data_IF_252692624221
#
_entry.id   IF_252692624221
#
_cell.length_a   1.000
_cell.length_b   1.000
_cell.length_c   1.000
_cell.angle_alpha   90.00
_cell.angle_beta   90.00
_cell.angle_gamma   90.00
#
_symmetry.space_group_name_H-M   'P 1'
#
loop_
_entity.id
_entity.type
_entity.pdbx_description
1 polymer ?
#
# COMPACT_ATOMS: atom_id res chain seq x y z
N UNK A 1 17.17 -20.29 9.65
CA UNK A 1 17.44 -21.11 8.89
C UNK A 1 16.84 -22.29 8.77
N UNK A 2 16.44 -23.22 10.35
CA UNK A 2 16.77 -24.40 10.19
C UNK A 2 14.80 -24.41 10.07
N UNK A 3 14.22 -23.40 10.50
CA UNK A 3 12.72 -23.38 10.40
C UNK A 3 12.34 -23.18 8.99
N UNK A 4 12.86 -22.71 7.91
CA UNK A 4 12.88 -22.05 6.55
C UNK A 4 13.26 -23.22 5.76
N UNK A 5 14.07 -24.30 6.33
CA UNK A 5 14.58 -25.26 5.66
C UNK A 5 13.27 -26.32 6.07
N UNK A 6 12.91 -26.64 6.82
CA UNK A 6 11.81 -27.62 7.59
C UNK A 6 10.57 -26.94 6.73
N UNK A 7 9.78 -25.75 6.56
CA UNK A 7 8.95 -25.59 5.47
C UNK A 7 8.83 -25.17 4.48
N UNK A 8 10.32 -25.58 3.81
CA UNK A 8 10.84 -25.50 2.10
C UNK A 8 10.59 -24.56 1.64
N UNK A 9 10.44 -23.71 2.47
CA UNK A 9 10.61 -21.83 1.90
C UNK A 9 11.10 -21.48 0.68
N UNK A 10 12.31 -22.24 0.54
CA UNK A 10 13.25 -22.01 -0.95
C UNK A 10 12.35 -22.39 -1.97
N UNK A 11 11.65 -24.09 -2.06
CA UNK A 11 10.75 -24.49 -3.20
C UNK A 11 9.73 -23.54 -2.81
N UNK A 12 8.87 -22.99 -2.54
CA UNK A 12 7.38 -22.34 -2.22
C UNK A 12 7.52 -20.92 -2.65
N UNK A 13 9.24 -20.41 -2.39
CA UNK A 13 9.48 -18.86 -3.09
C UNK A 13 9.61 -19.57 -4.28
N UNK A 14 10.40 -20.35 -4.62
CA UNK A 14 10.32 -20.59 -6.58
C UNK A 14 9.29 -20.65 -7.75
N UNK A 15 8.60 -22.18 -6.23
CA UNK A 15 7.06 -21.75 -6.83
C UNK A 15 5.96 -20.64 -7.17
N UNK A 16 5.86 -19.76 -6.27
CA UNK A 16 5.94 -18.11 -6.36
C UNK A 16 6.07 -17.76 -7.58
N UNK A 17 7.44 -17.35 -7.59
CA UNK A 17 8.16 -16.94 -8.74
C UNK A 17 8.12 -17.79 -10.30
N UNK A 18 7.47 -18.42 -10.33
CA UNK A 18 7.38 -19.47 -11.63
C UNK A 18 6.11 -19.74 -12.19
N UNK A 19 5.14 -19.16 -11.06
CA UNK A 19 3.30 -19.11 -11.13
C UNK A 19 2.85 -20.29 -11.47
N UNK A 20 3.90 -21.73 -10.14
CA UNK A 20 3.19 -22.84 -9.91
C UNK A 20 1.74 -22.50 -9.09
N UNK A 21 0.73 -22.99 -9.29
CA UNK A 21 -0.87 -22.57 -8.24
C UNK A 21 -0.71 -22.78 -7.03
N UNK A 22 0.48 -21.99 -6.05
CA UNK A 22 0.40 -22.16 -4.74
C UNK A 22 -0.56 -21.73 -4.23
N UNK A 23 -1.47 -21.02 -4.19
CA UNK A 23 -3.52 -20.73 -3.75
C UNK A 23 -3.81 -21.33 -4.19
N UNK A 24 -3.91 -22.71 -3.05
CA UNK A 24 -4.62 -24.05 -3.24
C UNK A 24 -6.40 -24.02 -3.36
N UNK A 25 -6.89 -22.40 -2.44
CA UNK A 25 -8.34 -22.60 -1.80
C UNK A 25 -8.86 -22.18 -3.02
N UNK A 26 -8.38 -21.07 -4.12
CA UNK A 26 -8.77 -20.19 -5.30
C UNK A 26 -8.03 -21.13 -7.06
N UNK A 27 -7.09 -22.06 -6.87
CA UNK A 27 -6.56 -22.75 -7.77
C UNK A 27 -5.72 -21.26 -8.77
N UNK A 28 -5.02 -21.11 -8.22
CA UNK A 28 -4.17 -19.87 -9.23
C UNK A 28 -2.45 -19.83 -8.58
N UNK A 29 -1.96 -19.43 -9.61
CA UNK A 29 -0.75 -18.58 -9.36
C UNK A 29 -0.67 -17.40 -8.69
N UNK A 30 0.38 -17.26 -7.72
CA UNK A 30 0.58 -16.09 -6.58
C UNK A 30 1.56 -15.30 -7.65
N UNK A 31 1.29 -14.22 -8.48
CA UNK A 31 2.48 -13.63 -9.33
C UNK A 31 2.41 -12.68 -9.37
N UNK A 32 2.22 -12.22 -8.10
CA UNK A 32 2.50 -10.34 -7.75
C UNK A 32 3.66 -9.66 -8.38
N UNK A 33 4.72 -10.58 -8.21
CA UNK A 33 5.99 -10.50 -8.79
C UNK A 33 6.37 -9.96 -10.01
N UNK A 34 5.54 -10.28 -10.76
CA UNK A 34 5.44 -10.41 -12.43
C UNK A 34 5.57 -9.20 -12.83
N UNK A 35 4.24 -8.28 -12.30
CA UNK A 35 3.81 -6.85 -12.32
C UNK A 35 5.53 -5.95 -12.54
N UNK A 36 6.70 -6.26 -11.64
CA UNK A 36 7.42 -5.32 -11.35
C UNK A 36 8.81 -6.12 -12.38
N UNK A 37 8.66 -7.43 -13.16
CA UNK A 37 9.66 -7.80 -13.88
C UNK A 37 10.29 -6.68 -15.09
N UNK A 38 11.54 -6.59 -15.29
CA UNK A 38 12.24 -5.97 -16.25
C UNK A 38 11.88 -6.60 -17.51
N UNK A 39 11.95 -5.86 -19.07
CA UNK A 39 11.02 -6.03 -20.24
C UNK A 39 11.93 -7.23 -20.80
N UNK A 40 13.26 -7.65 -20.55
CA UNK A 40 14.57 -8.33 -20.79
C UNK A 40 14.31 -9.58 -20.30
N UNK A 41 13.01 -10.19 -19.67
CA UNK A 41 12.60 -10.99 -19.33
C UNK A 41 11.45 -11.74 -20.06
N UNK A 42 10.52 -11.10 -20.90
CA UNK A 42 9.84 -11.34 -21.95
C UNK A 42 10.23 -12.74 -22.48
N UNK A 43 8.96 -13.61 -22.64
CA UNK A 43 9.69 -14.94 -23.10
C UNK A 43 10.15 -16.02 -22.16
N UNK A 44 10.57 -15.43 -20.91
CA UNK A 44 11.04 -16.79 -19.85
C UNK A 44 9.73 -16.73 -18.89
N UNK A 45 9.00 -16.23 -18.51
CA UNK A 45 8.36 -16.86 -17.47
C UNK A 45 6.55 -16.98 -18.26
N UNK A 46 6.80 -18.18 -18.61
CA UNK A 46 5.02 -18.91 -19.21
C UNK A 46 4.31 -19.09 -18.48
N UNK A 47 2.92 -18.22 -17.92
CA UNK A 47 2.17 -19.02 -16.95
C UNK A 47 0.70 -19.25 -17.79
N UNK A 48 0.26 -20.39 -17.38
CA UNK A 48 -1.30 -20.82 -17.74
C UNK A 48 -1.37 -21.03 -19.51
N UNK A 49 0.12 -20.97 -20.13
CA UNK A 49 0.26 -20.53 -21.42
C UNK A 49 0.19 -19.09 -22.48
N UNK A 50 0.16 -18.32 -20.99
CA UNK A 50 0.54 -16.56 -21.19
C UNK A 50 1.63 -16.08 -20.81
N UNK A 51 2.60 -15.21 -21.76
CA UNK A 51 3.87 -14.28 -21.45
C UNK A 51 3.09 -13.42 -20.75
N UNK A 52 3.49 -13.21 -18.90
CA UNK A 52 3.27 -12.51 -18.02
C UNK A 52 3.53 -11.29 -18.20
N UNK A 53 4.95 -11.71 -18.46
CA UNK A 53 5.99 -9.77 -18.64
C UNK A 53 5.19 -9.21 -19.78
N UNK A 54 4.94 -9.90 -21.00
CA UNK A 54 4.35 -9.42 -22.10
C UNK A 54 3.49 -8.78 -21.84
N UNK A 55 2.51 -9.46 -21.42
CA UNK A 55 1.19 -8.65 -20.90
C UNK A 55 0.96 -8.11 -20.16
N UNK A 56 1.64 -7.78 -19.28
CA UNK A 56 2.21 -6.80 -17.79
C UNK A 56 2.56 -5.37 -18.82
N UNK A 57 3.69 -5.72 -19.62
CA UNK A 57 4.28 -4.56 -20.04
C UNK A 57 3.19 -3.66 -21.43
N UNK A 58 2.59 -4.57 -21.91
CA UNK A 58 1.36 -4.11 -22.89
C UNK A 58 0.40 -3.25 -22.27
N UNK A 59 -0.02 -3.94 -20.82
CA UNK A 59 -0.63 -3.54 -20.19
C UNK A 59 -0.29 -1.77 -19.52
N UNK A 60 0.44 -1.95 -19.17
CA UNK A 60 1.49 -0.52 -18.52
C UNK A 60 1.74 0.73 -19.78
N UNK A 61 2.10 0.19 -20.69
CA UNK A 61 1.91 1.22 -22.14
C UNK A 61 0.83 1.55 -22.66
N UNK A 62 -0.17 0.91 -22.24
CA UNK A 62 -1.30 1.63 -22.33
C UNK A 62 -2.02 2.04 -21.32
N UNK A 63 -1.30 2.23 -20.24
CA UNK A 63 -1.58 3.13 -19.15
C UNK A 63 -1.08 4.32 -19.03
N UNK A 64 0.78 3.78 -19.56
CA UNK A 64 1.18 5.39 -19.86
C UNK A 64 1.30 6.41 -20.85
N UNK A 65 0.43 5.65 -22.04
CA UNK A 65 0.30 6.13 -23.07
C UNK A 65 -1.11 7.52 -22.43
N UNK A 66 -2.09 6.51 -21.76
CA UNK A 66 -3.43 7.44 -21.39
C UNK A 66 -2.62 8.45 -19.96
N UNK A 67 -2.12 7.98 -19.22
CA UNK A 67 -1.37 9.18 -18.29
C UNK A 67 -0.85 10.44 -19.25
N UNK A 68 0.11 10.21 -20.48
CA UNK A 68 0.50 11.08 -21.01
C UNK A 68 -0.32 12.19 -21.17
N UNK A 69 -1.37 11.25 -22.21
CA UNK A 69 -2.77 12.12 -22.89
C UNK A 69 -3.51 12.98 -21.47
N UNK A 70 -3.63 12.49 -20.49
CA UNK A 70 -4.18 13.70 -19.53
C UNK A 70 -2.92 14.40 -18.62
N UNK A 71 -2.08 14.25 -19.07
CA UNK A 71 -0.72 15.16 -18.32
C UNK A 71 -0.65 16.04 -19.67
N UNK A 72 -0.63 15.84 -20.38
CA UNK A 72 -0.46 16.60 -21.61
C UNK A 72 -1.65 17.86 -21.81
N UNK A 73 -2.70 17.07 -21.63
CA UNK A 73 -4.09 17.86 -21.94
C UNK A 73 -4.56 17.75 -23.33
N UNK A 74 -4.29 16.36 -23.59
CA UNK A 74 -4.64 15.78 -25.53
C UNK A 74 -6.16 14.96 -25.11
N UNK A 75 -6.06 14.63 -23.41
CA UNK A 75 -7.49 13.89 -22.55
C UNK A 75 -8.18 15.04 -22.30
N UNK A 76 -9.06 15.62 -22.56
CA UNK A 76 -9.86 16.59 -21.47
C UNK A 76 -11.25 16.24 -21.16
N UNK A 77 -11.69 17.09 -20.15
CA UNK A 77 -13.38 16.84 -20.26
C UNK A 77 -14.00 17.38 -20.96
N UNK A 78 -15.79 16.98 -21.29
CA UNK A 78 -16.00 17.03 -22.37
C UNK A 78 -16.42 18.75 -22.89
N UNK A 79 -15.71 19.62 -22.34
CA UNK A 79 -15.52 21.39 -22.14
C UNK A 79 -14.53 21.50 -23.20
N UNK A 80 -13.43 20.38 -23.43
CA UNK A 80 -12.37 20.69 -23.78
C UNK A 80 -11.28 21.21 -22.84
N UNK A 81 -11.56 20.94 -21.39
CA UNK A 81 -10.92 21.47 -20.16
C UNK A 81 -10.01 20.45 -19.91
N UNK A 82 -8.22 20.69 -19.92
CA UNK A 82 -7.81 19.77 -19.26
C UNK A 82 -8.13 19.26 -17.76
N UNK A 83 -7.76 17.98 -17.35
CA UNK A 83 -7.95 17.58 -16.21
C UNK A 83 -6.68 18.00 -15.28
N UNK A 84 -7.71 18.42 -13.93
CA UNK A 84 -6.83 18.74 -13.02
C UNK A 84 -6.85 17.87 -11.60
N UNK A 85 -8.01 17.27 -11.26
CA UNK A 85 -8.20 15.90 -10.56
C UNK A 85 -8.56 14.54 -10.88
N UNK A 86 -7.72 13.93 -10.61
CA UNK A 86 -8.29 12.45 -10.86
C UNK A 86 -8.79 12.09 -9.24
N UNK A 87 -10.04 11.54 -9.49
CA UNK A 87 -10.80 10.74 -8.30
C UNK A 87 -10.89 9.16 -8.45
N UNK A 88 -10.03 8.43 -7.93
CA UNK A 88 -10.40 6.85 -7.89
C UNK A 88 -11.78 6.48 -6.96
N UNK A 89 -12.52 5.62 -7.34
CA UNK A 89 -13.45 4.80 -6.69
C UNK A 89 -13.03 3.39 -6.56
N UNK A 90 -12.54 2.72 -5.49
CA UNK A 90 -12.21 1.03 -5.20
C UNK A 90 -12.53 1.35 -3.75
N UNK A 91 -12.47 0.03 -2.98
CA UNK A 91 -12.73 -0.35 -2.36
C UNK A 91 -11.64 -1.93 -2.08
N UNK A 92 -11.26 -1.60 -0.35
CA UNK A 92 -10.05 -2.65 -0.08
C UNK A 92 -8.66 -2.56 -0.87
N UNK A 93 -8.11 -3.12 -1.45
CA UNK A 93 -7.12 -3.30 -2.52
C UNK A 93 -7.02 -2.57 -3.38
N UNK A 94 -8.17 -1.88 -4.59
CA UNK A 94 -8.35 -0.68 -4.94
C UNK A 94 -8.34 0.70 -4.86
N UNK A 95 -8.34 0.87 -3.05
CA UNK A 95 -8.38 1.57 -2.29
C UNK A 95 -6.54 2.05 -1.35
N UNK A 96 -6.56 1.06 -0.48
CA UNK A 96 -5.89 1.11 0.45
C UNK A 96 -4.09 1.61 0.10
N UNK A 97 -4.17 0.89 -1.35
CA UNK A 97 -2.40 1.24 -2.11
C UNK A 97 -2.46 1.90 -2.38
N UNK A 98 -3.20 2.38 -3.47
CA UNK A 98 -3.31 3.94 -4.06
C UNK A 98 -3.53 5.00 -3.29
N UNK A 99 -4.44 4.90 -2.37
CA UNK A 99 -4.02 6.65 -0.95
C UNK A 99 -2.92 6.34 -0.65
N UNK A 100 -2.47 5.12 0.10
CA UNK A 100 -1.27 5.52 0.67
C UNK A 100 0.21 5.39 -0.55
N UNK A 101 0.20 5.38 -1.32
CA UNK A 101 1.17 5.61 -2.25
C UNK A 101 0.97 7.11 -2.67
N UNK A 102 0.18 7.63 -2.71
CA UNK A 102 -0.46 8.85 -3.10
C UNK A 102 0.04 9.85 -1.84
N UNK A 103 -0.79 9.44 -0.76
CA UNK A 103 -0.35 10.22 0.55
C UNK A 103 1.17 10.51 0.66
N UNK A 104 2.12 8.89 0.52
CA UNK A 104 3.57 9.06 0.59
C UNK A 104 4.03 9.66 -0.69
N UNK A 105 3.56 10.11 -1.49
CA UNK A 105 4.46 10.23 -3.10
C UNK A 105 4.03 11.55 -2.91
N UNK A 106 3.26 12.78 -2.39
CA UNK A 106 2.42 13.88 -2.93
C UNK A 106 4.05 14.46 -3.17
N UNK A 107 4.84 14.85 -2.71
CA UNK A 107 5.87 15.89 -2.85
C UNK A 107 6.48 15.86 -4.48
N UNK A 108 6.30 14.63 -5.01
CA UNK A 108 6.36 13.68 -6.18
C UNK A 108 5.71 14.17 -7.50
N UNK A 109 3.81 14.95 -7.09
CA UNK A 109 3.38 15.20 -7.70
C UNK A 109 3.25 16.54 -8.27
N UNK A 110 3.06 16.07 -9.84
CA UNK A 110 3.11 17.57 -10.87
C UNK A 110 2.32 18.39 -10.51
N UNK A 111 2.64 19.65 -10.35
CA UNK A 111 1.91 20.89 -9.91
C UNK A 111 0.90 21.26 -11.66
N UNK A 112 -0.29 21.15 -11.20
CA UNK A 112 -2.09 21.48 -11.36
C UNK A 112 -2.40 20.06 -11.97
N UNK A 113 -1.96 18.61 -11.25
CA UNK A 113 -2.86 17.58 -11.07
C UNK A 113 -3.24 16.64 -9.82
N UNK A 114 -3.84 16.11 -9.48
CA UNK A 114 -3.67 16.06 -7.48
C UNK A 114 -4.60 14.75 -7.75
N UNK A 115 -5.05 13.65 -6.73
CA UNK A 115 -6.07 12.69 -6.66
C UNK A 115 -6.87 12.60 -5.16
N UNK A 116 -8.05 11.99 -5.34
CA UNK A 116 -9.11 12.10 -4.45
C UNK A 116 -9.38 10.59 -4.26
N UNK A 117 -9.91 10.11 -3.48
CA UNK A 117 -10.08 8.51 -2.99
C UNK A 117 -11.29 8.42 -2.56
N UNK A 118 -11.93 7.93 -3.11
CA UNK A 118 -13.97 7.52 -2.56
C UNK A 118 -14.04 5.94 -2.40
N UNK A 119 -13.93 5.33 -1.23
CA UNK A 119 -13.90 3.97 -1.14
C UNK A 119 -15.06 3.46 0.20
N UNK A 120 -15.56 3.98 1.02
CA UNK A 120 -16.70 3.97 1.86
C UNK A 120 -18.22 4.33 1.03
N UNK A 121 -18.77 3.15 1.33
CA UNK A 121 -20.50 3.85 0.88
C UNK A 121 -21.16 4.31 1.54
N UNK A 122 -20.41 4.96 3.01
CA UNK A 122 -21.30 6.25 3.49
C UNK A 122 -21.50 7.60 2.43
N UNK A 123 -22.55 8.15 2.49
CA UNK A 123 -22.65 9.46 1.10
C UNK A 123 -22.02 10.42 1.49
N UNK A 124 -21.23 10.56 3.40
CA UNK A 124 -20.45 11.41 3.56
C UNK A 124 -18.98 11.48 2.47
N UNK A 125 -18.54 10.32 2.48
CA UNK A 125 -17.23 10.08 1.68
C UNK A 125 -17.71 10.63 0.18
N UNK A 126 -17.84 10.72 -0.92
CA UNK A 126 -18.25 11.21 -1.61
C UNK A 126 -18.31 12.30 -1.43
N UNK A 127 -19.62 12.69 -0.66
CA UNK A 127 -19.98 14.44 -0.54
C UNK A 127 -18.81 15.33 -0.36
N UNK A 128 -17.65 14.86 1.12
CA UNK A 128 -16.80 15.22 1.06
C UNK A 128 -15.60 15.18 0.33
N UNK A 129 -15.43 14.08 -0.67
CA UNK A 129 -14.28 13.92 -1.71
C UNK A 129 -14.61 15.01 -3.26
N UNK A 130 -16.15 14.84 -3.14
CA UNK A 130 -16.32 15.96 -4.57
C UNK A 130 -16.62 17.59 -4.07
N UNK A 131 -16.48 17.43 -2.53
CA UNK A 131 -16.84 19.25 -2.70
C UNK A 131 -15.63 19.95 -2.70
N UNK A 132 -15.98 21.19 -3.68
CA UNK A 132 -15.12 22.01 -4.45
C UNK A 132 -14.45 21.51 -5.82
N UNK A 133 -14.76 20.14 -6.19
CA UNK A 133 -14.44 19.68 -7.45
C UNK A 133 -14.40 20.63 -8.31
N UNK A 134 -14.15 20.98 -9.59
CA UNK A 134 -14.83 21.79 -11.11
C UNK A 134 -15.29 20.37 -11.92
N UNK A 135 -16.38 20.05 -11.87
CA UNK A 135 -16.91 18.77 -12.65
C UNK A 135 -15.78 18.86 -14.13
N UNK A 136 -15.87 20.49 -14.47
CA UNK A 136 -15.40 20.29 -16.27
C UNK A 136 -13.81 19.29 -16.30
N UNK A 137 -13.01 19.71 -14.90
CA UNK A 137 -11.48 19.47 -14.87
C UNK A 137 -11.36 17.64 -13.84
N UNK A 138 -12.51 17.47 -13.59
CA UNK A 138 -12.63 16.19 -12.86
C UNK A 138 -12.72 15.04 -13.82
N UNK A 139 -11.69 13.96 -13.38
CA UNK A 139 -11.75 12.55 -14.01
C UNK A 139 -12.27 11.13 -13.06
N UNK A 140 -12.94 10.43 -13.15
CA UNK A 140 -13.22 9.31 -12.39
C UNK A 140 -12.35 8.44 -13.01
N UNK A 141 -11.85 7.52 -11.92
CA UNK A 141 -11.28 6.19 -11.97
C UNK A 141 -12.02 5.17 -11.26
N UNK A 142 -12.64 3.86 -11.91
CA UNK A 142 -13.87 2.93 -11.23
C UNK A 142 -12.69 2.12 -11.24
N UNK A 143 -12.21 1.37 -10.16
CA UNK A 143 -11.43 0.56 -9.52
C UNK A 143 -11.68 -0.54 -9.27
N UNK A 144 -12.67 -1.87 -10.09
CA UNK A 144 -13.63 -2.96 -9.70
C UNK A 144 -12.77 -4.19 -10.89
N UNK A 145 -12.75 -5.25 -10.32
CA UNK A 145 -12.02 -6.37 -10.63
C UNK A 145 -12.84 -6.70 -11.82
N UNK A 146 -14.47 -7.18 -11.52
CA UNK A 146 -15.48 -7.58 -11.48
C UNK A 146 -16.50 -6.64 -12.33
N UNK A 147 -16.04 -5.62 -11.89
CA UNK A 147 -16.93 -4.87 -11.55
C UNK A 147 -18.70 -5.06 -11.68
N UNK A 148 -18.61 -5.36 -10.37
CA UNK A 148 -19.47 -5.60 -9.21
C UNK A 148 -19.53 -5.25 -8.10
N UNK A 149 -18.37 -5.18 -7.83
CA UNK A 149 -18.42 -4.47 -6.02
C UNK A 149 -19.60 -3.63 -5.36
N UNK A 150 -20.40 -3.48 -4.97
CA UNK A 150 -21.72 -3.40 -4.23
C UNK A 150 -21.13 -1.59 -4.33
N UNK A 151 -19.95 -1.44 -2.89
CA UNK A 151 -19.77 -0.19 -2.54
C UNK A 151 -19.17 0.52 -3.93
N UNK A 152 -18.16 0.21 -4.82
CA UNK A 152 -17.76 1.08 -5.80
C UNK A 152 -18.72 1.57 -6.67
N UNK A 153 -19.75 0.59 -7.49
CA UNK A 153 -20.58 0.65 -8.01
C UNK A 153 -21.58 1.27 -7.84
N UNK A 154 -21.92 1.46 -6.68
CA UNK A 154 -23.14 2.45 -5.88
C UNK A 154 -22.03 4.20 -5.68
N UNK A 155 -20.62 3.99 -5.04
CA UNK A 155 -20.44 5.16 -5.31
C UNK A 155 -19.92 6.02 -6.69
N UNK A 156 -19.71 4.89 -7.51
CA UNK A 156 -19.46 5.25 -9.16
C UNK A 156 -20.49 5.74 -10.11
N UNK A 157 -22.09 5.03 -9.52
CA UNK A 157 -23.12 5.73 -10.18
C UNK A 157 -23.64 6.81 -9.45
N UNK A 158 -23.31 7.31 -7.52
CA UNK A 158 -23.59 8.53 -7.24
C UNK A 158 -22.86 9.67 -7.82
N UNK A 159 -21.17 9.46 -8.16
CA UNK A 159 -20.01 10.40 -9.00
C UNK A 159 -20.26 10.70 -10.05
N UNK A 160 -21.27 9.65 -11.19
CA UNK A 160 -22.19 9.96 -12.27
C UNK A 160 -23.11 10.96 -12.10
N UNK A 161 -23.68 10.47 -11.14
CA UNK A 161 -25.09 11.61 -11.20
C UNK A 161 -24.71 13.14 -10.43
N UNK A 162 -23.92 12.94 -9.47
CA UNK A 162 -23.17 14.48 -9.30
C UNK A 162 -22.44 14.98 -10.62
N UNK A 163 -22.02 14.66 -11.37
CA UNK A 163 -20.77 15.03 -12.77
C UNK A 163 -22.03 15.59 -13.83
N UNK A 164 -23.08 14.51 -13.86
CA UNK A 164 -23.98 15.43 -15.17
C UNK A 164 -24.84 16.22 -14.62
N UNK A 165 -25.06 16.34 -13.38
CA UNK A 165 -26.12 17.59 -12.67
C UNK A 165 -25.47 19.14 -12.30
N UNK A 166 -23.87 18.64 -11.92
CA UNK A 166 -22.82 20.02 -11.65
C UNK A 166 -22.30 20.76 -13.25
N UNK A 167 -22.73 19.42 -14.19
CA UNK A 167 -22.23 20.38 -15.71
C UNK A 167 -23.37 20.55 -16.45
N UNK A 168 -24.28 20.23 -15.91
CA UNK A 168 -25.91 20.84 -16.17
C UNK A 168 -26.33 21.94 -16.18
N UNK A 169 -25.54 22.40 -14.43
CA UNK A 169 -25.96 23.47 -13.49
C UNK A 169 -25.25 24.49 -14.42
N UNK A 170 -23.83 24.00 -14.88
CA UNK A 170 -23.01 25.25 -15.54
C UNK A 170 -23.29 25.57 -16.53
N UNK A 171 -24.14 25.02 -17.28
CA UNK A 171 -24.35 24.80 -18.79
C UNK A 171 -23.39 24.36 -20.07
N UNK A 172 -22.64 23.47 -19.23
CA UNK A 172 -21.55 22.74 -19.78
C UNK A 172 -21.66 21.76 -21.15
N UNK A 173 -23.32 21.07 -20.40
CA UNK A 173 -24.42 20.13 -21.58
C UNK A 173 -25.56 20.40 -21.15
N UNK A 174 -26.22 20.23 -22.33
CA UNK A 174 -27.98 20.45 -21.70
C UNK A 174 -28.77 19.43 -21.18
N UNK A 175 -27.76 18.79 -20.67
CA UNK A 175 -28.73 17.16 -20.41
C UNK A 175 -29.16 16.21 -21.28
N UNK A 176 -29.12 16.61 -22.57
CA UNK A 176 -29.96 15.57 -23.32
C UNK A 176 -28.59 13.93 -23.14
N UNK A 177 -29.55 13.00 -23.32
CA UNK A 177 -29.39 11.44 -23.54
C UNK A 177 -27.10 11.29 -24.38
N UNK A 178 -27.40 12.35 -25.10
CA UNK A 178 -26.36 12.52 -25.76
C UNK A 178 -25.14 13.25 -25.50
N UNK A 179 -25.47 14.48 -24.84
CA UNK A 179 -24.89 14.89 -24.07
C UNK A 179 -24.40 14.13 -22.74
N UNK A 180 -25.38 13.86 -22.32
CA UNK A 180 -24.44 12.78 -21.08
C UNK A 180 -23.78 11.35 -21.17
N UNK A 181 -23.87 11.27 -22.26
CA UNK A 181 -23.25 9.97 -23.19
C UNK A 181 -21.71 10.05 -23.14
N UNK A 182 -21.48 11.55 -23.93
CA UNK A 182 -20.45 12.36 -24.34
C UNK A 182 -19.78 12.61 -22.74
N UNK A 183 -20.43 13.29 -21.84
CA UNK A 183 -19.40 13.63 -20.81
C UNK A 183 -19.08 12.14 -19.93
N UNK A 184 -19.71 11.23 -19.70
CA UNK A 184 -19.65 9.83 -19.65
C UNK A 184 -18.15 9.32 -20.30
N UNK A 185 -18.03 9.25 -21.32
CA UNK A 185 -17.07 8.81 -22.07
C UNK A 185 -15.82 9.97 -21.82
N UNK A 186 -15.66 11.01 -21.72
CA UNK A 186 -14.61 11.94 -21.00
C UNK A 186 -14.25 12.20 -19.94
N UNK A 187 -15.26 11.74 -19.03
CA UNK A 187 -14.89 11.74 -17.34
C UNK A 187 -14.79 10.52 -16.46
N UNK A 188 -15.39 9.28 -17.00
CA UNK A 188 -14.81 7.95 -16.83
C UNK A 188 -14.09 6.94 -17.30
N UNK A 189 -13.10 6.61 -16.47
CA UNK A 189 -12.53 4.86 -17.20
C UNK A 189 -12.53 4.08 -16.26
N UNK A 190 -12.37 3.10 -16.51
CA UNK A 190 -12.42 1.51 -15.69
C UNK A 190 -10.93 1.22 -15.87
N UNK A 191 -10.59 0.63 -14.56
CA UNK A 191 -9.90 -0.75 -14.10
C UNK A 191 -10.68 -1.74 -13.66
N UNK A 192 -10.45 -2.59 -14.73
CA UNK A 192 -11.60 -3.94 -14.76
C UNK A 192 -11.29 -4.78 -15.91
N UNK A 193 -11.69 -6.31 -16.02
CA UNK A 193 -11.75 -7.46 -16.43
C UNK A 193 -12.65 -7.39 -17.33
N UNK A 194 -13.88 -6.52 -16.68
CA UNK A 194 -15.59 -6.93 -17.04
C UNK A 194 -15.73 -5.91 -18.12
N UNK A 195 -15.25 -6.13 -19.37
CA UNK A 195 -15.67 -4.74 -20.51
C UNK A 195 -17.02 -4.80 -21.16
N UNK A 196 -17.99 -5.79 -20.54
CA UNK A 196 -19.32 -5.89 -20.75
C UNK A 196 -20.24 -4.81 -19.98
N UNK A 197 -19.87 -4.97 -18.49
CA UNK A 197 -20.14 -3.99 -17.71
C UNK A 197 -19.70 -2.94 -17.66
N UNK A 198 -18.67 -2.92 -18.21
CA UNK A 198 -17.67 -1.07 -18.22
C UNK A 198 -18.49 -0.86 -19.14
N UNK A 199 -19.17 -1.28 -20.38
CA UNK A 199 -19.88 -0.36 -21.73
C UNK A 199 -21.49 -0.15 -21.04
N UNK A 200 -22.06 -0.90 -20.45
CA UNK A 200 -23.16 -0.88 -19.19
C UNK A 200 -23.10 0.54 -18.98
N UNK A 201 -21.72 1.00 -18.01
CA UNK A 201 -21.66 2.01 -17.62
C UNK A 201 -22.12 3.04 -18.19
N UNK A 202 -21.27 2.69 -19.43
CA UNK A 202 -21.61 3.65 -20.44
C UNK A 202 -20.03 4.49 -20.61
N UNK A 203 -18.81 3.60 -20.37
CA UNK A 203 -17.49 3.74 -20.14
C UNK A 203 -17.11 3.02 -21.22
N UNK A 204 -16.18 3.73 -22.34
CA UNK A 204 -15.64 3.00 -23.46
C UNK A 204 -15.03 1.57 -22.81
N UNK A 205 -15.00 0.62 -23.50
CA UNK A 205 -14.19 -0.35 -23.36
C UNK A 205 -12.76 -0.21 -23.97
N UNK A 206 -12.21 1.25 -24.58
CA UNK A 206 -10.80 1.00 -25.12
C UNK A 206 -9.92 1.62 -23.78
N UNK A 207 -10.77 2.64 -22.95
CA UNK A 207 -10.70 3.44 -21.42
C UNK A 207 -10.61 1.95 -20.10
N UNK A 208 -10.88 1.04 -20.49
CA UNK A 208 -10.48 -0.11 -19.43
C UNK A 208 -9.06 -0.22 -19.54
N UNK A 209 -8.72 -0.81 -18.25
CA UNK A 209 -7.48 -1.22 -17.91
C UNK A 209 -7.57 -2.68 -17.09
N UNK A 210 -7.03 -3.84 -18.03
CA UNK A 210 -7.25 -4.81 -16.81
C UNK A 210 -6.28 -5.55 -16.11
N UNK A 211 -6.42 -6.47 -15.58
CA UNK A 211 -5.22 -6.88 -14.61
C UNK A 211 -5.74 -8.40 -14.30
N UNK A 212 -4.44 -9.53 -13.95
CA UNK A 212 -4.71 -10.92 -13.68
C UNK A 212 -5.42 -11.52 -12.32
N UNK A 213 -5.69 -12.81 -12.91
CA UNK A 213 -6.48 -13.49 -11.38
C UNK A 213 -5.44 -13.62 -10.30
N UNK A 214 -3.97 -13.83 -10.99
CA UNK A 214 -2.94 -13.70 -10.22
C UNK A 214 -2.23 -12.67 -9.23
N UNK A 215 -3.09 -11.76 -9.72
CA UNK A 215 -2.98 -10.76 -8.49
C UNK A 215 -4.25 -10.62 -7.58
N UNK A 216 -3.15 -10.68 -6.66
CA UNK A 216 -4.94 -10.64 -5.10
C UNK A 216 -4.86 -8.93 -4.72
N UNK A 217 -6.24 -8.63 -4.62
CA UNK A 217 -6.48 -7.00 -4.31
C UNK A 217 -5.03 -6.51 -3.78
N UNK A 218 -5.33 -6.80 -2.53
CA UNK A 218 -4.61 -6.40 -1.63
C UNK A 218 -2.43 -6.46 -2.16
N UNK A 219 -2.59 -6.81 -2.93
CA UNK A 219 -0.91 -6.64 -4.06
C UNK A 219 -0.84 -6.17 -5.01
N UNK A 220 -1.98 -5.56 -5.58
CA UNK A 220 -2.21 -4.81 -7.12
C UNK A 220 -2.05 -3.23 -7.16
N UNK A 221 -1.47 -2.84 -6.05
CA UNK A 221 -0.85 -1.31 -5.94
C UNK A 221 0.10 -0.84 -7.34
N UNK A 222 0.77 -1.84 -7.51
CA UNK A 222 1.85 -1.67 -9.01
C UNK A 222 1.48 -2.52 -10.13
N UNK A 223 -0.21 -2.84 -10.25
CA UNK A 223 -0.82 -3.34 -11.41
C UNK A 223 -1.77 -2.18 -12.01
N UNK A 224 -2.62 -2.47 -12.68
CA UNK A 224 -3.50 -0.99 -13.16
C UNK A 224 -4.72 -0.41 -12.70
N UNK A 225 -4.35 -1.16 -10.80
CA UNK A 225 -4.53 -0.41 -9.92
C UNK A 225 -4.32 0.93 -9.37
N UNK A 226 -3.17 0.56 -10.00
CA UNK A 226 -2.20 2.04 -9.81
C UNK A 226 -2.29 3.00 -11.00
N UNK A 227 -3.22 3.13 -11.83
CA UNK A 227 -3.52 4.09 -13.11
C UNK A 227 -3.89 5.36 -12.78
N UNK A 228 -4.50 5.80 -11.23
CA UNK A 228 -4.46 6.99 -10.48
C UNK A 228 -3.19 7.18 -10.29
N UNK A 229 -1.93 7.17 -10.20
CA UNK A 229 -0.63 6.76 -9.24
C UNK A 229 0.22 7.65 -10.45
N UNK A 230 0.26 6.78 -11.36
CA UNK A 230 0.97 7.07 -13.52
C UNK A 230 0.28 8.35 -13.94
N UNK A 231 -0.84 8.35 -13.52
CA UNK A 231 -1.40 10.06 -13.96
C UNK A 231 -0.81 11.13 -13.14
N UNK A 232 -0.80 10.59 -11.73
CA UNK A 232 -0.48 12.01 -10.92
C UNK A 232 1.12 12.39 -11.00
N UNK A 233 1.81 10.90 -10.95
CA UNK A 233 3.42 11.37 -10.55
C UNK A 233 4.00 10.75 -12.21
N UNK A 234 3.13 10.29 -13.20
CA UNK A 234 3.97 10.37 -14.29
C UNK A 234 4.23 8.75 -14.70
N UNK A 235 4.56 8.58 -15.88
CA UNK A 235 4.84 7.29 -16.11
C UNK A 235 6.59 6.95 -15.35
N UNK A 236 7.31 8.00 -15.74
CA UNK A 236 9.03 7.45 -15.19
C UNK A 236 9.01 7.19 -13.68
N UNK A 237 7.94 8.26 -12.92
CA UNK A 237 7.91 7.80 -11.57
C UNK A 237 7.35 6.71 -11.38
N UNK A 238 6.37 5.90 -12.04
CA UNK A 238 5.72 4.58 -12.01
C UNK A 238 6.66 3.52 -12.14
N UNK A 239 7.71 3.96 -13.24
CA UNK A 239 8.45 2.40 -13.41
C UNK A 239 9.57 2.85 -12.25
N UNK A 240 10.06 4.04 -11.52
CA UNK A 240 10.95 4.39 -10.15
C UNK A 240 10.07 3.51 -8.73
N UNK A 241 9.13 3.62 -8.99
CA UNK A 241 7.85 2.94 -8.18
C UNK A 241 8.20 1.06 -7.93
N UNK A 242 8.28 0.79 -9.36
CA UNK A 242 7.95 -0.48 -9.59
C UNK A 242 9.29 -1.22 -9.69
N UNK A 243 10.26 -0.46 -9.98
CA UNK A 243 11.62 -0.64 -9.80
C UNK A 243 11.94 -1.03 -8.44
N UNK A 244 12.02 -0.22 -7.44
CA UNK A 244 11.50 -0.28 -5.90
C UNK A 244 11.52 -2.04 -5.57
N UNK A 245 9.90 -2.46 -5.89
CA UNK A 245 10.07 -3.47 -5.84
C UNK A 245 10.74 -4.88 -5.98
N UNK A 246 11.33 -4.67 -7.47
CA UNK A 246 12.21 -5.72 -8.22
C UNK A 246 13.17 -5.52 -7.02
N UNK A 247 13.93 -4.55 -6.81
CA UNK A 247 14.95 -4.69 -6.28
C UNK A 247 14.74 -5.72 -5.23
N UNK A 248 13.82 -5.63 -4.29
CA UNK A 248 13.40 -6.55 -2.68
C UNK A 248 13.04 -7.64 -3.60
N UNK A 249 12.35 -8.14 -4.78
CA UNK A 249 12.11 -9.16 -5.12
C UNK A 249 13.57 -10.33 -5.49
N UNK A 250 14.52 -9.87 -6.33
CA UNK A 250 15.81 -9.87 -6.55
C UNK A 250 16.52 -10.25 -5.04
N UNK A 251 16.55 -9.53 -4.03
CA UNK A 251 17.12 -9.37 -3.26
C UNK A 251 16.88 -10.97 -2.18
N UNK A 252 15.23 -11.04 -2.01
CA UNK A 252 14.31 -12.10 -1.25
C UNK A 252 14.55 -13.49 -2.09
N UNK A 253 14.79 -13.37 -3.21
CA UNK A 253 15.18 -14.80 -4.13
C UNK A 253 16.46 -15.45 -4.17
N UNK A 254 17.10 -14.27 -4.02
CA UNK A 254 18.81 -14.83 -4.64
C UNK A 254 19.83 -14.79 -3.09
N UNK A 255 19.24 -14.01 -1.80
CA UNK A 255 20.35 -13.82 -0.79
C UNK A 255 19.99 -15.06 -0.24
N UNK A 256 20.84 -15.62 0.56
CA UNK A 256 20.71 -17.13 1.48
C UNK A 256 19.66 -16.78 2.85
N UNK A 257 19.17 -17.66 3.34
CA UNK A 257 18.48 -17.41 4.94
C UNK A 257 18.89 -17.12 5.90
N UNK A 258 20.14 -16.75 6.11
CA UNK A 258 21.04 -16.57 7.37
C UNK A 258 21.78 -14.95 6.79
N UNK A 259 21.06 -14.30 5.48
CA UNK A 259 21.86 -13.26 5.55
C UNK A 259 20.67 -12.42 4.85
N UNK A 260 19.62 -13.04 4.50
CA UNK A 260 18.32 -12.54 4.08
C UNK A 260 17.43 -11.68 4.94
N UNK A 261 17.64 -10.14 5.12
CA UNK A 261 16.39 -9.29 6.18
C UNK A 261 14.91 -9.96 5.86
N UNK A 262 14.47 -10.04 4.73
CA UNK A 262 13.29 -10.28 4.75
C UNK A 262 12.90 -11.56 5.58
N UNK A 263 13.42 -12.55 5.16
CA UNK A 263 13.01 -14.22 6.16
C UNK A 263 13.61 -14.25 7.42
N UNK A 264 14.34 -13.11 7.45
CA UNK A 264 14.86 -12.82 9.36
C UNK A 264 13.91 -12.20 9.83
N UNK A 265 12.97 -11.00 9.27
CA UNK A 265 12.00 -10.79 10.09
C UNK A 265 10.90 -11.09 10.14
N UNK A 266 10.73 -12.08 9.07
CA UNK A 266 9.23 -12.91 9.13
C UNK A 266 9.67 -14.06 9.91
N UNK A 267 10.80 -14.32 10.59
CA UNK A 267 10.85 -15.46 11.15
C UNK A 267 11.15 -15.36 12.69
N UNK A 268 11.35 -13.86 13.11
CA UNK A 268 11.18 -13.15 13.81
C UNK A 268 9.57 -12.63 14.36
N UNK A 269 8.97 -12.55 13.30
CA UNK A 269 7.58 -11.86 13.77
C UNK A 269 7.05 -13.89 14.00
N UNK A 270 6.50 -14.63 13.58
CA UNK A 270 6.39 -16.45 13.60
C UNK A 270 7.02 -16.08 14.96
N UNK A 271 8.57 -16.35 15.76
CA UNK A 271 8.93 -16.34 16.93
C UNK A 271 7.85 -15.46 17.73
N UNK A 272 8.02 -14.06 17.54
CA UNK A 272 7.32 -13.13 18.70
C UNK A 272 5.68 -13.63 18.85
N UNK A 273 5.24 -13.70 17.98
CA UNK A 273 3.54 -14.54 17.76
C UNK A 273 3.44 -16.11 18.00
N UNK A 274 4.09 -16.77 17.88
CA UNK A 274 3.72 -18.41 18.53
C UNK A 274 4.66 -18.43 19.68
N UNK A 275 6.17 -17.80 20.26
CA UNK A 275 6.50 -18.56 21.41
C UNK A 275 6.31 -17.03 22.43
N UNK A 276 6.12 -16.11 22.25
CA UNK A 276 5.92 -15.24 23.31
C UNK A 276 4.68 -14.35 23.34
N UNK A 277 3.47 -15.16 22.83
CA UNK A 277 2.46 -14.78 22.27
C UNK A 277 1.84 -13.19 22.08
N UNK A 278 3.07 -12.65 21.33
CA UNK A 278 2.58 -11.48 21.28
C UNK A 278 1.57 -11.59 19.94
N UNK A 279 0.09 -10.53 20.53
CA UNK A 279 -0.83 -10.30 19.67
C UNK A 279 -0.65 -9.25 18.63
N UNK A 280 0.11 -7.99 18.79
CA UNK A 280 0.11 -6.95 17.97
C UNK A 280 1.30 -6.40 17.88
N UNK A 281 1.78 -5.91 16.26
CA UNK A 281 2.98 -5.45 15.90
C UNK A 281 2.53 -4.23 15.31
N UNK A 282 3.81 -3.08 15.85
CA UNK A 282 3.19 -1.62 15.69
C UNK A 282 4.21 -1.25 14.58
N UNK A 283 3.54 -0.21 13.61
CA UNK A 283 4.48 0.01 12.92
C UNK A 283 4.47 1.81 12.59
N UNK A 284 5.87 2.40 12.72
CA UNK A 284 5.57 3.74 13.71
C UNK A 284 6.24 4.09 12.61
N UNK A 285 6.22 4.61 11.63
CA UNK A 285 6.82 5.50 10.98
C UNK A 285 6.95 7.42 11.34
N UNK A 286 8.28 7.38 11.29
CA UNK A 286 8.77 8.86 11.52
C UNK A 286 9.10 9.69 10.11
N UNK A 287 7.66 9.76 9.18
CA UNK A 287 7.69 10.56 8.25
C UNK A 287 6.31 10.64 8.19
N UNK A 288 5.34 12.15 8.22
CA UNK A 288 4.31 12.41 7.79
C UNK A 288 3.75 11.88 6.82
N UNK A 289 4.31 11.79 5.49
CA UNK A 289 3.66 11.19 4.29
C UNK A 289 3.77 9.76 4.26
N UNK A 290 4.31 8.58 5.33
CA UNK A 290 3.68 7.63 5.36
C UNK A 290 2.39 7.47 6.55
N UNK A 291 1.53 8.52 6.76
CA UNK A 291 0.62 8.22 7.79
C UNK A 291 -0.57 7.40 7.56
N UNK A 292 -0.60 6.90 5.95
CA UNK A 292 -1.25 6.04 5.45
C UNK A 292 -0.67 4.72 5.42
N UNK A 293 0.40 4.12 6.00
CA UNK A 293 1.36 3.06 5.52
C UNK A 293 0.91 1.85 6.46
N UNK A 294 0.36 1.84 7.74
CA UNK A 294 0.09 1.21 8.86
C UNK A 294 -1.47 0.46 8.26
N UNK A 295 -2.08 1.94 8.09
CA UNK A 295 -3.10 0.70 7.48
C UNK A 295 -3.85 0.44 6.55
N UNK A 296 -2.25 0.05 5.15
CA UNK A 296 -2.49 -0.34 4.27
C UNK A 296 -1.57 -1.78 4.38
N UNK A 297 -1.24 -1.81 5.72
CA UNK A 297 -0.36 -3.52 5.77
C UNK A 297 -1.40 -3.72 6.77
N UNK A 298 -2.65 -3.08 7.18
CA UNK A 298 -3.72 -3.92 8.09
C UNK A 298 -3.95 -5.05 7.34
N UNK A 299 -4.68 -4.35 5.31
CA UNK A 299 -5.29 -5.28 4.69
C UNK A 299 -4.16 -6.34 4.07
N UNK A 300 -2.99 -5.47 3.87
CA UNK A 300 -1.44 -6.77 3.32
C UNK A 300 -1.35 -7.70 4.09
N UNK A 301 -1.01 -7.38 5.56
CA UNK A 301 -0.41 -8.55 6.35
C UNK A 301 -1.88 -9.83 7.51
N UNK A 302 -2.97 -9.17 7.41
CA UNK A 302 -4.56 -9.37 8.41
C UNK A 302 -5.26 -10.02 7.54
N UNK A 303 -5.52 -9.70 6.19
CA UNK A 303 -6.07 -10.28 5.15
C UNK A 303 -5.18 -11.87 4.72
N UNK A 304 -3.93 -11.15 4.84
CA UNK A 304 -3.20 -12.43 4.07
C UNK A 304 -3.03 -13.78 5.38
N UNK A 305 -2.52 -13.50 6.47
CA UNK A 305 -2.44 -14.18 7.44
C UNK A 305 -3.30 -14.29 8.23
N UNK A 306 -4.46 -13.85 8.60
CA UNK A 306 -5.32 -13.76 9.52
C UNK A 306 -6.39 -14.94 9.77
N UNK A 307 -5.99 -16.33 9.12
CA UNK A 307 -6.72 -17.45 8.82
C UNK A 307 -6.66 -18.21 9.64
N UNK A 308 -7.24 -19.39 10.07
CA UNK A 308 -7.99 -20.75 10.92
C UNK A 308 -7.77 -21.86 9.97
N UNK A 309 -7.17 -21.76 8.89
CA UNK A 309 -7.55 -23.16 8.01
C UNK A 309 -6.12 -23.09 7.28
N UNK A 310 -5.35 -24.08 6.93
CA UNK A 310 -3.84 -24.45 6.17
C UNK A 310 -4.70 -24.90 4.79
N UNK A 311 -3.83 -23.88 3.75
CA UNK A 311 -3.90 -24.86 2.30
C UNK A 311 -3.92 -26.20 2.23
N UNK A 312 -4.00 -27.14 2.68
CA UNK A 312 -4.25 -28.44 2.84
C UNK A 312 -5.55 -28.71 3.37
N UNK A 313 -6.33 -27.92 4.00
CA UNK A 313 -7.93 -27.88 4.64
C UNK A 313 -8.13 -28.26 5.77
N UNK A 314 -7.02 -28.24 6.32
CA UNK A 314 -6.86 -28.94 8.04
C UNK A 314 -6.66 -27.34 8.70
N UNK A 315 -6.88 -27.66 10.14
CA UNK A 315 -7.10 -26.79 11.15
C UNK A 315 -5.92 -26.35 10.92
N UNK A 316 -5.41 -24.61 11.32
CA UNK A 316 -4.36 -24.42 12.65
C UNK A 316 -4.42 -24.34 13.66
N UNK A 317 -2.96 -25.08 14.01
CA UNK A 317 -3.11 -25.15 15.98
C UNK A 317 -2.15 -24.52 16.23
N UNK A 318 -1.64 -23.58 15.53
CA UNK A 318 -0.64 -22.48 16.41
C UNK A 318 -1.90 -21.03 16.16
N UNK A 319 -1.66 -20.15 17.38
CA UNK A 319 -2.03 -18.55 16.76
C UNK A 319 -0.84 -18.07 15.20
N UNK A 320 -1.90 -17.86 14.77
CA UNK A 320 -1.55 -16.98 13.07
C UNK A 320 -1.77 -15.51 13.08
N UNK A 321 -1.00 -14.61 12.44
CA UNK A 321 -1.10 -13.24 12.08
C UNK A 321 -1.41 -12.66 13.43
N UNK A 322 -0.62 -11.56 13.58
CA UNK A 322 -0.63 -10.43 14.71
C UNK A 322 -1.42 -9.46 13.66
N UNK A 323 -2.05 -8.50 14.75
CA UNK A 323 -2.30 -7.11 14.32
C UNK A 323 -1.79 -5.91 14.61
N UNK A 324 -1.67 -5.52 13.08
CA UNK A 324 -0.58 -4.86 12.52
C UNK A 324 -1.78 -3.34 12.79
N UNK A 325 -1.15 -2.46 13.58
CA UNK A 325 -1.39 -1.37 13.80
C UNK A 325 -0.52 0.12 13.53
N UNK A 326 -1.02 1.39 14.42
CA UNK A 326 0.20 1.98 14.03
C UNK A 326 0.32 3.51 13.31
N UNK A 327 0.49 4.45 14.19
CA UNK A 327 0.60 6.17 13.55
C UNK A 327 1.95 6.63 13.71
N UNK A 328 2.15 7.75 13.12
CA UNK A 328 3.56 8.67 12.67
C UNK A 328 3.96 9.32 14.35
N UNK A 329 5.18 9.19 14.24
CA UNK A 329 6.06 10.04 14.99
C UNK A 329 5.79 11.13 14.45
N UNK A 330 6.22 12.37 15.61
CA UNK A 330 6.13 12.19 16.73
C UNK A 330 4.59 11.97 17.70
N UNK A 331 3.65 11.85 16.72
CA UNK A 331 2.33 12.10 17.49
C UNK A 331 1.78 10.77 18.17
N UNK A 332 2.35 9.70 18.17
CA UNK A 332 2.44 8.11 18.63
C UNK A 332 2.65 8.49 19.68
N UNK A 333 3.69 9.10 20.13
CA UNK A 333 4.92 9.01 21.89
C UNK A 333 3.51 9.79 22.35
N UNK A 334 3.00 10.71 22.16
CA UNK A 334 1.44 11.40 23.05
C UNK A 334 0.34 10.70 22.88
N UNK A 335 0.09 9.63 22.21
CA UNK A 335 -0.90 9.14 22.23
C UNK A 335 -1.23 7.35 23.36
N UNK A 336 0.34 6.52 22.47
CA UNK A 336 -0.12 4.93 22.90
C UNK A 336 1.38 4.77 23.78
N UNK A 337 2.10 5.34 23.11
CA UNK A 337 4.18 4.67 23.54
C UNK A 337 3.75 4.74 25.19
N UNK A 338 3.15 5.27 25.77
CA UNK A 338 2.96 4.31 27.32
C UNK A 338 3.00 2.80 27.66
N UNK A 339 2.06 1.87 26.67
CA UNK A 339 1.61 0.55 26.51
C UNK A 339 2.85 0.07 25.99
N UNK A 340 3.77 0.61 25.02
CA UNK A 340 4.63 -0.02 24.91
C UNK A 340 6.14 -0.03 25.57
N UNK A 341 6.21 1.17 26.04
CA UNK A 341 7.34 1.45 27.38
C UNK A 341 6.61 0.50 28.35
N UNK A 342 6.00 0.61 29.41
CA UNK A 342 5.49 -0.06 30.40
C UNK A 342 4.40 -0.86 30.53
N UNK A 343 3.65 -1.29 29.56
CA UNK A 343 2.31 -2.08 29.35
C UNK A 343 3.24 -3.67 29.71
N UNK A 344 2.12 -4.27 29.95
CA UNK A 344 2.30 -5.58 30.42
C UNK A 344 2.27 -6.53 29.38
N UNK A 345 2.10 -6.01 28.26
CA UNK A 345 2.16 -6.99 26.90
C UNK A 345 3.61 -6.20 26.00
N UNK A 346 4.09 -7.01 25.39
CA UNK A 346 4.88 -7.15 24.07
C UNK A 346 4.83 -7.14 23.12
N UNK A 347 4.90 -5.94 22.86
CA UNK A 347 4.77 -5.40 21.51
C UNK A 347 5.87 -4.88 20.35
N UNK A 348 6.16 -5.98 19.25
CA UNK A 348 7.12 -5.22 18.68
C UNK A 348 6.76 -4.21 17.83
N UNK A 349 8.12 -3.20 17.39
CA UNK A 349 7.47 -2.13 16.41
C UNK A 349 8.45 -2.35 15.33
N UNK A 350 8.38 -1.57 14.42
CA UNK A 350 9.16 -1.12 12.97
C UNK A 350 9.17 0.38 13.49
N UNK A 351 10.28 0.75 13.70
CA UNK A 351 10.18 2.62 13.34
C UNK A 351 11.16 2.45 11.54
N UNK A 352 10.02 3.43 11.02
CA UNK A 352 10.66 3.93 9.69
C UNK A 352 11.36 5.35 9.89
N UNK A 353 12.07 5.65 9.23
CA UNK A 353 12.61 7.55 9.13
C UNK A 353 13.45 7.24 7.62
N UNK A 354 13.44 8.99 7.93
CA UNK A 354 14.91 8.79 6.36
C UNK A 354 15.31 10.01 6.78
N UNK A 355 16.90 10.00 6.36
CA UNK A 355 17.69 11.44 6.55
C UNK A 355 17.52 12.68 6.18
N UNK A 356 16.53 12.53 4.82
CA UNK A 356 16.43 13.42 4.05
C UNK A 356 14.26 14.27 4.41
N UNK A 357 14.20 14.84 4.46
CA UNK A 357 13.09 15.66 4.15
C UNK A 357 12.98 16.44 2.71
N UNK A 358 11.51 16.35 2.08
CA UNK A 358 11.43 17.38 0.98
C UNK A 358 11.42 18.51 1.20
N UNK A 359 10.68 18.78 2.81
CA UNK A 359 10.60 20.18 3.30
C UNK A 359 11.16 20.82 4.15
N UNK A 360 12.84 20.78 4.57
CA UNK A 360 13.97 21.46 5.14
C UNK A 360 13.15 22.87 6.04
N UNK A 361 13.30 22.73 6.90
CA UNK A 361 12.64 23.81 8.08
C UNK A 361 13.86 24.21 9.02
N UNK A 362 13.94 25.48 9.55
CA UNK A 362 14.37 25.53 10.91
C UNK A 362 13.66 26.49 11.98
N UNK A 363 13.97 26.33 13.20
CA UNK A 363 13.36 27.21 14.36
C UNK A 363 14.28 27.48 14.82
N UNK A 364 14.91 28.76 14.60
CA UNK A 364 15.77 29.52 14.95
C UNK A 364 17.42 29.09 13.88
N UNK A 365 18.16 28.53 14.95
CA UNK A 365 19.65 27.72 14.30
C UNK A 365 19.75 26.62 14.00
N UNK A 366 18.38 25.70 14.59
CA UNK A 366 17.98 24.57 14.93
C UNK A 366 17.28 23.94 13.77
N UNK A 367 18.02 22.65 12.95
CA UNK A 367 17.06 22.20 11.88
C UNK A 367 16.17 21.16 12.39
N UNK A 368 14.91 21.28 12.11
CA UNK A 368 13.68 20.70 12.54
C UNK A 368 13.33 18.97 12.46
N UNK A 369 14.32 18.84 11.05
CA UNK A 369 14.85 17.45 10.65
C UNK A 369 15.11 16.80 11.42
N UNK A 370 16.16 17.35 11.90
CA UNK A 370 17.39 16.76 12.67
C UNK A 370 16.60 16.45 14.53
N UNK A 371 15.37 17.61 15.13
CA UNK A 371 14.98 17.58 16.43
C UNK A 371 13.84 16.61 16.12
N UNK A 372 13.40 15.59 14.95
CA UNK A 372 11.96 14.89 14.37
C UNK A 372 13.46 13.65 14.90
N UNK A 373 14.55 13.90 14.03
CA UNK A 373 14.92 12.37 13.82
C UNK A 373 15.52 12.17 15.44
N UNK A 374 15.94 13.19 16.16
CA UNK A 374 16.68 13.00 17.68
C UNK A 374 15.17 12.00 17.97
N UNK A 375 14.08 12.20 18.19
CA UNK A 375 13.03 11.67 18.87
C UNK A 375 13.22 10.37 18.32
N UNK A 376 13.01 9.89 17.22
CA UNK A 376 12.97 8.59 16.35
C UNK A 376 14.03 7.77 17.09
N UNK A 377 15.43 8.05 17.77
CA UNK A 377 16.40 7.72 18.32
C UNK A 377 16.21 7.61 19.68
N UNK A 378 15.66 8.48 20.46
CA UNK A 378 15.34 8.34 21.36
C UNK A 378 14.67 7.01 22.16
N UNK A 379 13.44 6.98 21.32
CA UNK A 379 12.56 6.69 21.44
C UNK A 379 12.91 4.67 20.85
N UNK A 380 13.59 4.59 20.10
CA UNK A 380 14.48 3.55 20.08
C UNK A 380 15.65 2.61 20.72
N UNK A 381 15.99 3.52 21.59
CA UNK A 381 16.86 3.56 22.73
C UNK A 381 16.24 3.31 24.43
N UNK A 382 15.37 4.33 24.28
CA UNK A 382 14.66 3.55 25.69
C UNK A 382 13.93 2.51 25.84
N UNK A 383 13.00 1.92 24.13
CA UNK A 383 12.84 0.68 24.17
C UNK A 383 13.54 -0.46 24.53
N UNK A 384 15.11 -0.10 24.08
CA UNK A 384 16.21 -1.65 23.68
C UNK A 384 16.75 -1.31 25.66
N UNK A 385 17.49 0.19 25.69
CA UNK A 385 18.00 -0.08 26.91
C UNK A 385 17.34 -0.02 28.64
N UNK A 386 15.83 0.79 28.61
CA UNK A 386 15.26 1.24 29.32
C UNK A 386 15.43 1.88 30.51
N UNK A 387 15.32 1.94 31.84
CA UNK A 387 15.73 3.12 32.61
C UNK A 387 15.66 2.04 34.23
N UNK A 388 16.46 2.30 34.64
CA UNK A 388 16.48 1.16 35.81
C UNK A 388 16.44 2.44 36.98
N UNK A 389 15.63 1.58 38.48
CA UNK A 389 15.09 2.42 39.49
C UNK A 389 16.55 3.27 39.72
N UNK A 390 17.58 2.88 40.30
CA UNK A 390 18.98 3.45 40.50
C UNK A 390 19.05 4.84 39.50
N UNK A 391 18.89 4.76 38.33
CA UNK A 391 19.02 5.86 37.07
C UNK A 391 18.17 6.58 37.94
N UNK A 392 16.54 6.72 37.98
CA UNK A 392 15.52 7.48 38.37
C UNK A 392 15.69 7.96 39.73
N UNK A 393 16.20 7.30 40.48
CA UNK A 393 16.78 7.75 41.66
C UNK A 393 17.76 8.92 41.78
N UNK A 394 18.56 8.98 40.90
CA UNK A 394 19.26 9.40 40.71
C UNK A 394 19.52 10.87 40.02
N UNK A 395 18.61 10.50 39.47
CA UNK A 395 17.54 12.19 39.05
C UNK A 395 16.65 12.56 40.07
N UNK A 396 16.88 12.39 41.26
CA UNK A 396 16.00 13.24 42.20
C UNK A 396 14.35 12.75 42.48
N UNK A 397 14.24 11.74 41.85
CA UNK A 397 12.65 11.56 42.09
C UNK A 397 12.22 10.60 43.16
N UNK A 398 11.00 11.61 43.87
CA UNK A 398 10.56 10.95 44.98
C UNK A 398 10.13 9.19 44.86
N UNK A 399 11.06 8.74 46.24
CA UNK A 399 11.07 7.20 46.62
C UNK A 399 9.54 6.35 45.95
N UNK A 400 8.37 7.11 46.28
CA UNK A 400 6.73 6.83 46.05
C UNK A 400 6.58 7.03 44.79
N UNK A 401 7.23 7.32 43.74
CA UNK A 401 6.87 7.48 42.61
C UNK A 401 8.22 6.85 41.43
N UNK A 402 9.38 6.42 42.37
CA UNK A 402 9.97 5.71 41.85
C UNK A 402 9.40 4.60 40.67
N UNK A 403 8.91 3.50 40.95
CA UNK A 403 8.42 2.52 40.42
C UNK A 403 7.96 2.42 39.10
N UNK A 404 7.16 3.99 38.81
CA UNK A 404 5.88 4.47 38.02
C UNK A 404 7.23 5.16 37.18
N UNK A 405 8.28 5.24 37.11
CA UNK A 405 9.24 6.03 36.27
C UNK A 405 10.30 4.85 35.84
N UNK A 406 10.33 3.62 36.29
CA UNK A 406 11.61 2.53 35.63
C UNK A 406 10.22 2.16 33.95
N UNK A 407 11.42 2.21 33.55
CA UNK A 407 11.01 1.42 31.71
C UNK A 407 12.06 0.22 31.74
N UNK A 408 11.51 -0.95 31.61
CA UNK A 408 11.89 -2.44 31.41
C UNK A 408 13.06 -2.59 30.81
N UNK A 409 13.23 -1.77 29.54
CA UNK A 409 13.70 -1.92 28.22
C UNK A 409 13.27 -3.19 27.22
N UNK A 410 14.40 -4.02 26.78
CA UNK A 410 14.38 -4.88 26.09
C UNK A 410 13.11 -5.27 25.62
N UNK A 411 12.58 -4.48 24.63
CA UNK A 411 11.41 -3.82 24.24
C UNK A 411 12.07 -4.44 22.41
N UNK A 412 11.33 -4.81 22.13
CA UNK A 412 11.77 -5.37 20.51
C UNK A 412 11.33 -4.15 19.55
N UNK A 413 12.52 -3.51 19.04
CA UNK A 413 12.16 -2.88 17.22
C UNK A 413 12.97 -3.38 16.55
N UNK A 414 12.52 -3.03 14.82
CA UNK A 414 12.92 -2.67 13.69
C UNK A 414 13.53 -1.74 13.63
N UNK A 415 14.72 -1.05 13.20
CA UNK A 415 15.02 0.31 12.70
C UNK A 415 14.56 0.09 10.98
N UNK A 416 13.89 0.80 10.05
CA UNK A 416 14.26 0.73 9.13
C UNK A 416 14.42 2.31 8.43
N UNK A 417 15.72 2.56 8.18
CA UNK A 417 16.22 3.65 7.96
C UNK A 417 16.69 4.22 6.16
N UNK A 418 15.87 4.97 5.81
CA UNK A 418 16.34 5.27 4.08
C UNK A 418 16.93 6.77 4.23
N UNK A 419 18.01 6.70 2.86
CA UNK A 419 18.13 8.27 2.47
C UNK A 419 17.14 9.56 2.51
N UNK A 420 16.19 9.27 1.55
CA UNK A 420 14.78 9.98 0.87
C UNK A 420 13.83 8.77 1.01
N UNK A 421 12.36 9.61 1.01
CA UNK A 421 11.27 8.85 0.82
C UNK A 421 10.95 9.22 -0.67
N UNK A 422 11.51 8.08 -1.81
CA UNK A 422 11.50 8.49 -3.27
C UNK A 422 10.24 7.02 -3.66
N UNK A 423 9.79 7.41 -4.88
CA UNK A 423 8.71 6.64 -5.55
C UNK A 423 9.71 4.70 -5.39
N UNK A 424 11.02 4.69 -5.87
CA UNK A 424 11.91 3.98 -5.34
C UNK A 424 11.64 2.81 -4.06
N UNK A 425 11.88 3.80 -2.92
CA UNK A 425 12.00 3.44 -1.75
C UNK A 425 10.38 3.10 -1.24
N UNK A 426 9.05 3.55 -1.36
CA UNK A 426 7.93 3.55 -1.44
C UNK A 426 8.02 1.69 -1.79
N UNK A 427 8.46 1.50 -3.25
CA UNK A 427 8.16 0.13 -3.68
C UNK A 427 8.95 -0.72 -3.01
N UNK A 428 10.18 -0.30 -2.22
CA UNK A 428 10.91 -1.22 -1.41
C UNK A 428 10.26 -1.56 0.16
N UNK A 429 9.68 -0.67 0.34
CA UNK A 429 8.95 -0.71 1.58
C UNK A 429 7.66 -1.80 1.26
N UNK A 430 7.20 -1.63 -0.07
CA UNK A 430 6.26 -2.41 0.27
C UNK A 430 6.43 -4.24 -0.06
N UNK A 431 7.34 -4.16 -1.05
CA UNK A 431 8.10 -5.55 -1.12
C UNK A 431 8.13 -5.90 -0.12
N UNK A 432 9.10 -5.30 0.98
CA UNK A 432 9.94 -5.78 1.90
C UNK A 432 8.17 -6.48 2.76
N UNK A 433 7.52 -5.65 2.94
CA UNK A 433 6.33 -6.69 4.12
C UNK A 433 5.22 -7.65 3.12
N UNK A 434 5.05 -7.14 1.77
CA UNK A 434 5.27 -8.85 0.95
C UNK A 434 5.35 -9.66 0.79
N UNK A 435 6.65 -9.67 1.41
CA UNK A 435 7.69 -11.05 1.56
C UNK A 435 7.95 -11.52 2.63
N UNK A 436 7.39 -10.74 3.93
CA UNK A 436 7.84 -10.69 5.41
C UNK A 436 6.34 -11.43 5.25
N UNK A 437 4.94 -10.90 5.09
CA UNK A 437 4.07 -12.06 5.13
C UNK A 437 3.68 -13.23 4.41
N UNK A 438 4.32 -13.61 3.32
CA UNK A 438 4.31 -14.44 2.71
C UNK A 438 5.09 -15.47 3.35
N UNK A 439 6.13 -15.24 4.05
CA UNK A 439 7.57 -15.78 4.82
C UNK A 439 6.53 -16.27 6.36
N UNK A 440 6.23 -15.68 6.41
CA UNK A 440 5.09 -15.87 8.09
C UNK A 440 4.02 -16.93 7.51
N UNK A 441 3.18 -16.71 6.59
CA UNK A 441 2.33 -17.75 6.04
C UNK A 441 2.75 -19.28 5.52
N UNK A 442 3.73 -19.13 4.87
CA UNK A 442 4.52 -20.48 4.58
C UNK A 442 5.04 -20.77 5.87
N UNK A 443 4.97 -20.04 6.61
CA UNK A 443 5.42 -20.96 8.36
C UNK A 443 4.17 -21.58 8.70
N UNK A 444 3.38 -20.83 8.54
CA UNK A 444 1.77 -21.61 9.54
C UNK A 444 1.40 -22.01 8.72
N UNK A 445 1.68 -22.58 7.27
CA UNK A 445 0.79 -23.29 6.10
C UNK A 445 -0.80 -22.49 5.75
N UNK A 446 -0.33 -20.93 5.26
CA UNK A 446 -1.21 -20.73 5.08
C UNK A 446 -1.41 -20.10 3.23
N UNK A 447 -2.60 -19.51 2.65
CA UNK A 447 -2.45 -19.46 1.21
C UNK A 447 -3.13 -17.67 1.90
N UNK A 448 -0.93 -17.32 1.54
CA UNK A 448 -1.66 -15.88 1.33
C UNK A 448 -1.61 -14.96 0.26
#
# INVERSE_FOLDING_TARGET
ANLAKAVKLDERTKAMYTGVHINNTEDRAVLHTALRRPVEDEGKYIVDGQDTVKDVRETLDKIYAFADDVRSGKWTGVTGRKIETVVNIGIGGSDLGPVMVYEALKPYADAGISARYISNIDPNDLAEKTKGLDPETTLFIIVSKTFTTLETLTNAREARTWLLEELKAKGAIDGSDEKNAEAIKKHFVAVSTNLEKVAEFGIDPNNAFGFWNWVGGRYSVDSAVGTSLAVVFGPARFEEFLHGFHEIDEYFANTPFEKNVVVLLGMLNVWYRNFFKVASHAVLPYDQYLHRFPAYLQQLTMESNGKSVRWDGTPVTSETGEIFWGEPGTNGQHAFYQLIHQGTQLIPADFIAFVNTPNPTKDGDQDVHELFLGNYFAQTKALAFGKTADEVRAEGTPEEIVPARVFTGNRPTTSIFGVALTPFAVGELIALYEHITFVEGTVWGLDS
#
